data_IF_995000340240
#
_entry.id   IF_995000340240
#
_cell.length_a   1.000
_cell.length_b   1.000
_cell.length_c   1.000
_cell.angle_alpha   90.00
_cell.angle_beta   90.00
_cell.angle_gamma   90.00
#
_symmetry.space_group_name_H-M   'P 1'
#
loop_
_entity.id
_entity.type
_entity.pdbx_description
1 polymer ?
#
# COMPACT_ATOMS: atom_id res chain seq x y z
N UNK A 1 -25.80 -13.28 -21.22
CA UNK A 1 -25.41 -11.68 -21.19
C UNK A 1 -25.16 -11.01 -20.26
N UNK A 2 -25.83 -11.14 -18.99
CA UNK A 2 -25.73 -10.22 -17.63
C UNK A 2 -24.56 -10.42 -16.91
N UNK A 3 -24.22 -11.67 -17.24
CA UNK A 3 -23.03 -11.70 -16.14
C UNK A 3 -21.96 -11.62 -17.16
N UNK A 4 -21.71 -11.54 -18.00
CA UNK A 4 -20.27 -11.50 -18.78
C UNK A 4 -20.18 -9.77 -18.34
N UNK A 5 -21.29 -8.88 -18.53
CA UNK A 5 -21.47 -7.10 -18.25
C UNK A 5 -21.16 -7.00 -16.85
N UNK A 6 -21.53 -7.40 -15.70
CA UNK A 6 -21.19 -7.90 -14.51
C UNK A 6 -19.73 -8.12 -14.18
N UNK A 7 -18.94 -8.99 -14.97
CA UNK A 7 -17.46 -9.36 -14.86
C UNK A 7 -16.42 -8.24 -15.09
N UNK A 8 -17.16 -8.04 -16.47
CA UNK A 8 -15.99 -6.58 -16.64
C UNK A 8 -16.20 -5.93 -16.09
N UNK A 9 -17.71 -5.50 -15.32
CA UNK A 9 -17.44 -4.29 -14.64
C UNK A 9 -16.96 -4.38 -13.62
N UNK A 10 -16.56 -5.50 -12.97
CA UNK A 10 -15.97 -6.18 -11.62
C UNK A 10 -14.57 -5.58 -12.38
N UNK A 11 -13.91 -5.95 -13.18
CA UNK A 11 -12.17 -6.51 -13.35
C UNK A 11 -12.40 -4.60 -14.13
N UNK A 12 -12.96 -3.68 -14.45
CA UNK A 12 -12.52 -2.59 -14.37
C UNK A 12 -12.41 -1.49 -13.61
N UNK A 13 -13.04 -2.19 -12.36
CA UNK A 13 -13.51 -1.24 -11.09
C UNK A 13 -11.79 -1.77 -10.06
N UNK A 14 -11.86 -3.16 -10.49
CA UNK A 14 -10.38 -3.25 -9.88
C UNK A 14 -9.08 -2.59 -10.94
N UNK A 15 -9.32 -2.53 -12.06
CA UNK A 15 -7.81 -1.84 -12.74
C UNK A 15 -8.44 -0.58 -12.65
N UNK A 16 -9.32 0.37 -12.25
CA UNK A 16 -9.37 1.45 -11.48
C UNK A 16 -8.09 2.21 -10.09
N UNK A 17 -8.69 0.45 -9.28
CA UNK A 17 -8.03 0.60 -8.31
C UNK A 17 -6.70 0.56 -8.08
N UNK A 18 -6.05 -0.78 -8.82
CA UNK A 18 -4.97 -1.02 -9.35
C UNK A 18 -4.03 0.59 -9.71
N UNK A 19 -4.68 1.32 -10.70
CA UNK A 19 -4.17 2.59 -11.13
C UNK A 19 -4.14 3.85 -9.96
N UNK A 20 -4.85 3.85 -9.44
CA UNK A 20 -4.82 4.36 -8.44
C UNK A 20 -3.40 4.31 -7.22
N UNK A 21 -3.20 3.06 -6.85
CA UNK A 21 -2.37 2.28 -6.63
C UNK A 21 -1.05 2.67 -7.06
N UNK A 22 -0.86 2.77 -8.25
CA UNK A 22 0.12 3.05 -9.78
C UNK A 22 0.37 4.70 -9.27
N UNK A 23 -0.53 5.07 -9.37
CA UNK A 23 -0.10 6.75 -9.08
C UNK A 23 0.08 7.17 -7.44
N UNK A 24 -0.20 6.57 -6.68
CA UNK A 24 0.37 6.33 -5.50
C UNK A 24 1.85 6.12 -5.10
N UNK A 25 2.35 4.74 -5.58
CA UNK A 25 3.51 4.59 -5.61
C UNK A 25 4.49 5.60 -6.00
N UNK A 26 4.14 5.97 -7.19
CA UNK A 26 4.86 7.25 -7.99
C UNK A 26 5.04 8.62 -7.37
N UNK A 27 3.81 8.68 -6.29
CA UNK A 27 4.37 10.05 -5.77
C UNK A 27 4.92 9.87 -4.63
N UNK A 28 4.54 8.34 -3.94
CA UNK A 28 5.56 8.21 -2.97
C UNK A 28 6.79 7.91 -2.90
N UNK A 29 7.24 7.49 -4.43
CA UNK A 29 8.61 7.60 -4.37
C UNK A 29 9.32 8.74 -4.77
N UNK A 30 8.71 9.57 -5.72
CA UNK A 30 9.09 11.12 -5.98
C UNK A 30 9.30 11.88 -4.32
N UNK A 31 8.29 11.88 -3.70
CA UNK A 31 8.70 12.25 -2.15
C UNK A 31 9.39 11.85 -1.43
N UNK A 32 9.45 10.68 -1.31
CA UNK A 32 10.55 10.03 -0.40
C UNK A 32 11.61 10.50 -0.73
N UNK A 33 12.37 10.05 -2.43
CA UNK A 33 13.43 10.60 -2.78
C UNK A 33 13.72 12.59 -2.69
N UNK A 34 12.41 13.21 -2.57
CA UNK A 34 12.88 14.40 -2.46
C UNK A 34 13.04 14.80 -0.53
N UNK A 35 12.61 14.06 -0.01
CA UNK A 35 12.81 13.98 1.60
C UNK A 35 14.40 13.91 1.48
N UNK A 36 14.63 12.42 1.02
CA UNK A 36 16.16 12.18 1.07
C UNK A 36 17.31 13.13 0.39
N UNK A 37 16.77 13.95 -0.57
CA UNK A 37 17.87 14.43 -1.03
C UNK A 37 18.28 15.84 0.11
N UNK A 38 16.51 16.63 0.08
CA UNK A 38 16.63 17.73 1.32
C UNK A 38 17.21 17.41 2.76
N UNK A 39 17.19 16.38 3.15
CA UNK A 39 18.29 16.03 4.41
C UNK A 39 19.26 15.87 4.46
N UNK A 40 20.14 15.25 2.77
CA UNK A 40 21.43 15.52 2.74
C UNK A 40 21.74 16.70 2.67
N UNK A 41 20.95 17.58 1.39
CA UNK A 41 21.66 19.11 1.55
C UNK A 41 21.52 19.88 2.00
N UNK A 42 20.35 19.79 3.04
CA UNK A 42 20.36 21.39 4.12
C UNK A 42 20.97 20.72 5.39
N UNK A 43 21.53 19.34 5.83
CA UNK A 43 22.03 19.01 6.91
C UNK A 43 23.17 18.55 6.69
N UNK A 44 23.79 19.09 5.50
CA UNK A 44 25.02 18.31 5.23
C UNK A 44 25.65 16.84 5.90
N UNK A 45 24.58 16.16 6.09
CA UNK A 45 24.60 15.08 7.22
C UNK A 45 25.33 13.93 6.36
N UNK A 46 26.88 13.95 7.14
CA UNK A 46 27.62 12.67 6.49
C UNK A 46 26.79 11.70 6.64
N UNK A 47 26.69 10.66 5.30
CA UNK A 47 25.59 8.98 5.03
C UNK A 47 26.00 8.33 6.43
N UNK A 48 26.10 8.34 8.02
CA UNK A 48 26.38 7.83 8.79
C UNK A 48 24.88 7.26 9.67
N UNK A 49 25.29 6.69 10.08
CA UNK A 49 24.32 5.74 10.98
C UNK A 49 23.44 6.88 12.29
N UNK A 50 25.02 7.51 12.63
CA UNK A 50 24.97 8.45 13.90
C UNK A 50 23.76 9.99 13.66
N UNK A 51 24.42 9.83 12.33
CA UNK A 51 23.69 11.71 11.92
C UNK A 51 22.28 11.38 11.39
N UNK A 52 21.83 10.75 10.88
CA UNK A 52 20.32 10.28 10.85
C UNK A 52 19.43 10.30 11.97
N UNK A 53 20.19 9.05 12.66
CA UNK A 53 20.13 9.54 14.33
C UNK A 53 19.24 10.54 14.77
N UNK A 54 20.79 12.08 14.39
CA UNK A 54 20.45 12.80 15.65
C UNK A 54 19.22 13.73 15.03
N UNK A 55 18.94 13.25 13.70
CA UNK A 55 17.88 14.36 13.43
C UNK A 55 16.15 13.68 12.64
N UNK A 56 16.17 12.52 14.04
CA UNK A 56 14.94 11.74 13.58
C UNK A 56 13.77 12.34 13.70
N UNK A 57 13.60 13.27 14.74
CA UNK A 57 12.38 14.41 14.91
C UNK A 57 11.78 14.71 13.67
N UNK A 58 12.59 15.47 13.29
CA UNK A 58 12.60 16.11 12.14
C UNK A 58 12.28 15.26 10.92
N UNK A 59 12.48 13.73 10.58
CA UNK A 59 11.97 13.36 9.90
C UNK A 59 10.97 12.19 9.55
N UNK A 60 10.29 12.19 10.69
CA UNK A 60 9.03 11.40 10.99
C UNK A 60 7.95 12.27 11.12
N UNK A 61 8.25 13.46 11.32
CA UNK A 61 7.35 14.91 10.89
C UNK A 61 6.79 14.91 9.83
N UNK A 62 7.95 15.26 8.89
CA UNK A 62 7.77 15.54 7.36
C UNK A 62 7.56 13.76 6.66
N UNK A 63 7.81 13.03 7.10
CA UNK A 63 6.91 12.13 6.30
C UNK A 63 5.56 11.26 6.94
N UNK A 64 5.15 11.79 8.11
CA UNK A 64 3.52 11.75 8.70
C UNK A 64 2.92 12.32 7.89
N UNK A 65 3.55 14.21 7.76
CA UNK A 65 2.73 15.08 6.75
C UNK A 65 2.57 14.54 5.10
N UNK A 66 3.91 13.74 4.78
CA UNK A 66 3.65 13.36 3.49
C UNK A 66 2.71 12.18 3.24
N UNK A 67 2.43 11.62 4.57
CA UNK A 67 1.37 10.11 4.35
C UNK A 67 0.18 10.34 4.81
N UNK A 68 0.00 11.55 5.17
CA UNK A 68 -1.23 12.37 5.21
C UNK A 68 -2.08 13.02 3.75
N UNK A 69 -0.84 13.07 3.30
CA UNK A 69 -1.20 13.94 2.09
C UNK A 69 -1.51 13.02 1.13
N UNK A 70 -0.65 11.32 0.86
CA UNK A 70 -0.95 10.34 -0.29
C UNK A 70 -1.90 9.68 -0.02
N UNK A 71 -2.65 9.60 1.15
CA UNK A 71 -3.64 8.46 2.08
C UNK A 71 -4.92 8.87 1.54
N UNK A 72 -5.49 9.54 1.36
CA UNK A 72 -6.90 9.91 0.48
C UNK A 72 -6.36 9.07 -1.04
N UNK A 73 -5.71 9.04 -1.83
CA UNK A 73 -5.28 8.69 -3.06
C UNK A 73 -4.99 6.88 -2.73
N UNK A 74 -4.57 6.20 -1.49
CA UNK A 74 -4.37 5.13 -1.18
C UNK A 74 -5.73 4.58 -1.03
N UNK A 75 -6.70 5.10 -0.05
CA UNK A 75 -7.89 4.60 0.33
C UNK A 75 -8.64 4.27 -0.82
N UNK A 76 -8.88 5.60 -1.83
CA UNK A 76 -9.60 5.06 -2.84
C UNK A 76 -9.04 3.76 -3.72
N UNK A 77 -7.84 3.61 -3.71
CA UNK A 77 -7.35 2.86 -4.38
C UNK A 77 -8.10 1.18 -3.90
N UNK A 78 -7.67 1.07 -2.63
CA UNK A 78 -7.95 0.04 -2.00
C UNK A 78 -9.92 0.00 -1.85
N UNK A 79 -10.38 1.14 -1.76
CA UNK A 79 -11.99 1.20 -1.94
C UNK A 79 -12.34 0.47 -3.33
N UNK A 80 -11.56 1.15 -4.60
CA UNK A 80 -12.10 0.42 -5.65
C UNK A 80 -11.81 -1.27 -6.16
N UNK A 81 -10.75 -1.33 -5.67
CA UNK A 81 -10.48 -2.95 -5.49
C UNK A 81 -11.12 -3.36 -4.63
N UNK A 82 -11.93 -3.54 -3.43
CA UNK A 82 -12.95 -4.23 -3.10
C UNK A 82 -13.83 -4.01 -3.67
N UNK A 83 -14.77 -2.73 -4.07
CA UNK A 83 -15.87 -2.93 -5.37
C UNK A 83 -15.70 -3.48 -6.50
N UNK A 84 -14.68 -3.74 -7.13
CA UNK A 84 -14.12 -4.96 -8.25
C UNK A 84 -14.16 -5.91 -7.46
N UNK A 85 -13.77 -6.50 -6.42
CA UNK A 85 -13.68 -7.78 -6.05
C UNK A 85 -15.18 -8.57 -5.59
N UNK A 86 -15.81 -7.69 -5.00
CA UNK A 86 -17.22 -7.67 -4.42
C UNK A 86 -17.96 -8.12 -5.59
N UNK A 87 -18.21 -7.35 -6.51
CA UNK A 87 -18.85 -7.17 -7.88
C UNK A 87 -18.57 -8.68 -8.33
N UNK A 88 -17.46 -8.89 -8.40
CA UNK A 88 -16.57 -11.00 -8.88
C UNK A 88 -17.18 -11.43 -8.05
N UNK A 89 -17.33 -11.22 -6.93
CA UNK A 89 -17.88 -12.29 -6.17
C UNK A 89 -19.25 -12.52 -6.36
N UNK A 90 -19.96 -11.86 -6.45
CA UNK A 90 -21.34 -12.49 -6.77
C UNK A 90 -21.61 -13.24 -8.35
N UNK A 91 -20.63 -13.27 -8.84
CA UNK A 91 -20.18 -14.51 -9.75
C UNK A 91 -20.13 -15.55 -9.64
N UNK A 92 -19.93 -16.00 -9.08
CA UNK A 92 -19.97 -17.52 -8.03
C UNK A 92 -18.25 -18.03 -8.13
N UNK A 93 -17.10 -16.28 -8.08
CA UNK A 93 -16.02 -16.97 -8.14
C UNK A 93 -15.70 -16.67 -6.63
N UNK A 94 -14.61 -17.78 -6.30
CA UNK A 94 -14.36 -17.40 -4.64
C UNK A 94 -13.58 -16.49 -4.20
N UNK A 95 -14.05 -15.01 -4.67
CA UNK A 95 -13.00 -14.30 -5.03
C UNK A 95 -13.02 -13.17 -3.42
N UNK A 96 -14.02 -13.71 -2.67
CA UNK A 96 -14.44 -12.96 -1.35
C UNK A 96 -13.00 -12.42 -0.77
N UNK A 97 -12.03 -13.32 -0.67
CA UNK A 97 -10.55 -12.31 -0.04
C UNK A 97 -10.54 -11.19 -0.54
N UNK A 98 -10.29 -11.07 -1.66
CA UNK A 98 -10.43 -9.60 -2.04
C UNK A 98 -11.34 -8.29 -1.49
N UNK A 99 -12.41 -8.57 -1.32
CA UNK A 99 -13.22 -7.79 -0.62
C UNK A 99 -12.97 -8.22 1.07
N UNK A 100 -12.86 -8.69 1.49
CA UNK A 100 -12.45 -8.68 3.16
C UNK A 100 -10.76 -7.95 3.09
N UNK A 101 -9.88 -8.44 1.86
CA UNK A 101 -8.78 -7.46 2.31
C UNK A 101 -8.78 -6.27 2.10
N UNK A 102 -9.52 -5.68 0.95
CA UNK A 102 -9.72 -4.47 0.91
C UNK A 102 -10.41 -3.41 2.04
N UNK A 103 -11.21 -4.51 2.83
CA UNK A 103 -12.03 -3.82 4.13
C UNK A 103 -11.44 -3.88 5.06
N UNK A 104 -10.20 -4.57 5.12
CA UNK A 104 -9.27 -5.04 6.57
C UNK A 104 -8.06 -3.84 6.06
N UNK A 105 -7.89 -3.40 4.96
CA UNK A 105 -6.89 -2.92 4.43
C UNK A 105 -7.03 -1.18 4.62
N UNK A 106 -8.13 -1.03 4.49
CA UNK A 106 -8.98 0.40 4.86
C UNK A 106 -9.25 0.45 6.53
N UNK A 107 -9.83 -0.13 7.41
CA UNK A 107 -9.97 0.06 8.67
C UNK A 107 -8.23 -0.17 9.12
N UNK A 108 -7.38 -0.96 9.09
CA UNK A 108 -6.31 -0.70 8.99
C UNK A 108 -5.68 0.76 9.06
N UNK A 109 -5.79 0.99 7.42
CA UNK A 109 -5.69 2.98 7.15
C UNK A 109 -5.85 3.92 7.67
N UNK A 110 -7.57 3.53 8.14
CA UNK A 110 -8.22 4.67 8.99
C UNK A 110 -7.46 4.62 10.34
N UNK A 111 -7.17 3.35 11.14
CA UNK A 111 -6.45 3.27 12.13
C UNK A 111 -5.07 4.20 11.98
N UNK A 112 -4.61 3.96 11.39
CA UNK A 112 -3.33 4.47 11.03
C UNK A 112 -3.16 6.33 10.99
N UNK A 113 -4.57 6.25 10.31
CA UNK A 113 -4.37 8.28 10.65
C UNK A 113 -5.08 8.59 11.80
N UNK A 114 -6.02 7.57 12.52
CA UNK A 114 -6.64 7.94 13.88
C UNK A 114 -5.54 8.34 14.76
N UNK A 115 -4.35 7.25 14.85
CA UNK A 115 -3.16 7.06 15.35
C UNK A 115 -2.04 8.06 15.21
N UNK A 116 -1.79 8.44 13.93
CA UNK A 116 -0.95 9.57 13.43
C UNK A 116 -1.55 10.78 13.95
N UNK A 117 -2.97 11.25 14.12
CA UNK A 117 -3.16 12.47 14.09
C UNK A 117 -3.32 12.94 15.75
N UNK A 118 -3.56 11.64 16.30
CA UNK A 118 -3.33 11.79 18.12
C UNK A 118 -1.96 11.95 18.41
N UNK A 119 -0.75 11.63 17.43
CA UNK A 119 0.16 11.78 18.40
C UNK A 119 0.53 13.25 17.57
N UNK A 120 -0.17 13.82 17.04
CA UNK A 120 0.00 15.59 16.89
C UNK A 120 0.35 16.37 18.47
N UNK A 121 -0.48 16.31 19.00
CA UNK A 121 -0.63 17.10 20.28
C UNK A 121 0.06 16.24 21.65
N UNK A 122 0.36 14.56 21.38
CA UNK A 122 1.15 14.15 22.41
C UNK A 122 2.29 14.62 22.34
N UNK A 123 2.96 15.19 20.70
CA UNK A 123 4.53 14.87 20.38
C UNK A 123 4.52 16.91 21.10
N UNK A 124 3.60 17.83 21.05
CA UNK A 124 4.07 19.04 22.26
C UNK A 124 3.93 18.98 23.25
N UNK A 125 3.54 17.88 23.93
CA UNK A 125 3.45 17.72 25.33
C UNK A 125 4.30 17.17 26.43
N UNK A 126 5.49 16.47 25.59
CA UNK A 126 6.31 15.62 26.09
C UNK A 126 6.25 14.46 27.01
N UNK A 127 4.96 14.21 27.74
CA UNK A 127 4.10 13.63 28.63
C UNK A 127 4.01 11.85 27.92
N UNK A 128 4.44 10.83 27.76
CA UNK A 128 4.08 9.76 27.61
C UNK A 128 3.19 9.47 26.16
N UNK A 129 4.00 8.51 25.53
CA UNK A 129 3.13 7.69 24.57
C UNK A 129 2.51 6.31 24.71
N UNK A 130 1.70 5.83 25.58
CA UNK A 130 1.19 4.64 25.51
C UNK A 130 0.01 4.42 24.63
N UNK A 131 -0.79 4.85 24.06
CA UNK A 131 -2.08 4.71 23.40
C UNK A 131 -2.07 4.83 21.97
N UNK A 132 -1.57 5.91 21.44
CA UNK A 132 -1.74 6.58 20.14
C UNK A 132 -0.80 6.09 19.06
N UNK A 133 0.15 5.89 19.91
CA UNK A 133 1.54 5.02 19.06
C UNK A 133 1.50 3.13 18.78
N UNK A 134 0.21 2.60 20.27
CA UNK A 134 -0.30 1.39 20.08
C UNK A 134 -1.08 1.10 18.35
N UNK A 135 -2.14 2.52 18.60
CA UNK A 135 -2.77 2.59 17.38
C UNK A 135 -2.47 2.45 16.21
N UNK A 136 -1.10 3.13 15.95
CA UNK A 136 -0.66 3.48 14.44
C UNK A 136 -0.01 2.43 14.34
N UNK A 137 0.83 1.43 15.47
CA UNK A 137 1.19 -0.16 14.93
C UNK A 137 0.08 -0.98 14.78
N UNK A 138 -0.95 -0.64 15.63
CA UNK A 138 -1.94 -2.38 15.39
C UNK A 138 -2.69 -1.83 13.88
N UNK A 139 -2.76 -0.45 13.37
CA UNK A 139 -3.55 0.39 12.23
C UNK A 139 -2.60 -0.49 10.87
N UNK A 140 -0.78 -0.29 11.13
CA UNK A 140 -0.13 -0.76 9.93
C UNK A 140 -0.24 -2.40 9.94
N UNK A 141 -0.09 -3.16 11.39
CA UNK A 141 -0.70 -4.78 11.22
C UNK A 141 -1.66 -5.15 10.61
N UNK A 142 -3.22 -4.63 10.47
CA UNK A 142 -4.12 -4.50 10.19
C UNK A 142 -3.91 -4.16 8.33
N UNK A 143 -3.31 -3.39 8.07
CA UNK A 143 -3.32 -3.25 7.25
C UNK A 143 -2.24 -3.80 6.02
N UNK A 144 -1.10 -4.50 6.77
CA UNK A 144 -0.44 -5.60 5.85
C UNK A 144 -1.50 -7.08 5.75
N UNK A 145 -2.31 -6.95 6.89
CA UNK A 145 -3.05 -8.49 6.93
C UNK A 145 -4.00 -8.11 5.38
N UNK A 146 -4.37 -6.68 5.55
CA UNK A 146 -5.13 -6.33 4.40
C UNK A 146 -4.83 -6.87 2.72
N UNK A 147 -3.53 -5.81 2.80
CA UNK A 147 -2.66 -6.49 1.69
C UNK A 147 -2.65 -7.85 1.24
N UNK A 148 -2.32 -8.10 1.91
CA UNK A 148 -1.95 -9.97 1.78
C UNK A 148 -2.86 -10.79 1.23
N UNK A 149 -4.24 -9.90 1.80
CA UNK A 149 -5.43 -10.57 1.83
C UNK A 149 -6.05 -10.35 -0.13
N UNK A 150 -5.68 -9.22 -0.18
CA UNK A 150 -5.22 -8.65 -1.83
C UNK A 150 -4.46 -9.10 -2.83
N UNK A 151 -3.06 -9.15 -2.28
CA UNK A 151 -2.05 -10.59 -3.01
C UNK A 151 -3.31 -11.89 -3.72
N UNK A 152 -3.33 -12.66 -2.27
CA UNK A 152 -3.87 -13.84 -2.63
C UNK A 152 -5.11 -13.74 -3.17
N UNK A 153 -6.15 -12.61 -3.57
CA UNK A 153 -7.00 -12.47 -4.45
C UNK A 153 -6.66 -12.37 -5.60
N UNK A 154 -5.38 -12.01 -5.94
CA UNK A 154 -5.17 -11.46 -7.48
C UNK A 154 -4.36 -12.82 -8.08
N UNK A 155 -4.02 -13.50 -7.03
CA UNK A 155 -3.33 -14.75 -7.46
C UNK A 155 -4.46 -15.67 -7.72
N UNK A 156 -5.96 -15.80 -6.74
CA UNK A 156 -6.88 -16.50 -7.18
C UNK A 156 -7.58 -16.34 -9.08
N UNK A 157 -7.54 -14.66 -9.02
CA UNK A 157 -7.96 -14.36 -10.15
C UNK A 157 -7.00 -14.41 -11.32
N UNK A 158 -5.56 -14.39 -11.33
CA UNK A 158 -4.92 -14.77 -12.06
C UNK A 158 -5.20 -16.95 -12.45
N UNK A 159 -5.55 -17.59 -11.70
CA UNK A 159 -5.73 -18.89 -11.85
C UNK A 159 -7.16 -19.19 -12.79
N UNK A 160 -8.32 -17.94 -12.03
CA UNK A 160 -9.23 -18.01 -13.06
C UNK A 160 -9.29 -17.27 -14.42
N UNK A 161 -8.37 -16.47 -14.85
CA UNK A 161 -8.45 -15.92 -15.97
C UNK A 161 -7.28 -16.42 -16.91
N UNK A 162 -6.50 -17.34 -16.29
CA UNK A 162 -5.47 -18.15 -16.88
C UNK A 162 -4.57 -16.75 -17.59
N UNK A 163 -3.90 -16.02 -16.26
CA UNK A 163 -3.28 -14.23 -16.72
C UNK A 163 -1.95 -14.64 -15.67
N UNK A 164 -0.91 -14.64 -16.52
CA UNK A 164 0.67 -14.94 -16.01
C UNK A 164 0.75 -13.48 -15.30
N UNK A 165 0.68 -12.43 -16.09
CA UNK A 165 0.76 -11.46 -15.53
C UNK A 165 -0.17 -10.61 -13.98
N UNK A 166 -1.40 -11.06 -14.11
CA UNK A 166 -1.98 -10.67 -12.61
C UNK A 166 -1.59 -11.77 -11.96
N UNK A 167 -0.46 -13.26 -12.17
CA UNK A 167 -0.32 -13.72 -10.93
C UNK A 167 1.17 -13.22 -10.78
N UNK A 168 1.92 -12.93 -11.57
CA UNK A 168 3.14 -12.20 -10.98
C UNK A 168 3.44 -11.06 -10.20
N UNK A 169 2.00 -10.22 -10.68
CA UNK A 169 1.74 -8.61 -10.14
C UNK A 169 1.08 -9.18 -8.46
N UNK A 170 0.29 -10.38 -8.32
CA UNK A 170 -0.23 -10.91 -7.16
C UNK A 170 0.82 -10.87 -6.08
N UNK A 171 1.66 -11.82 -6.88
CA UNK A 171 3.28 -12.25 -6.21
C UNK A 171 3.74 -11.44 -5.55
N UNK A 172 4.53 -10.53 -6.36
CA UNK A 172 4.94 -9.18 -5.73
C UNK A 172 4.41 -8.28 -5.11
N UNK A 173 2.62 -8.32 -4.35
CA UNK A 173 2.46 -8.13 -3.40
C UNK A 173 2.80 -9.19 -2.22
N UNK A 174 1.89 -10.42 -2.07
CA UNK A 174 2.87 -10.80 -1.08
C UNK A 174 4.56 -10.89 -1.05
N UNK A 175 5.17 -10.87 -1.93
CA UNK A 175 6.77 -10.12 -1.61
C UNK A 175 6.77 -9.20 -0.94
N UNK A 176 6.35 -8.12 -1.22
CA UNK A 176 5.81 -6.71 -0.75
C UNK A 176 5.80 -6.51 1.16
N UNK A 177 4.52 -7.44 0.89
CA UNK A 177 4.37 -7.32 2.24
C UNK A 177 5.24 -8.53 3.18
N UNK A 178 5.76 -9.33 2.48
CA UNK A 178 7.25 -9.94 3.72
C UNK A 178 8.23 -9.21 3.67
N UNK A 179 8.71 -8.57 2.93
CA UNK A 179 9.92 -7.49 2.93
C UNK A 179 9.83 -6.51 3.63
N UNK A 180 8.38 -5.65 3.71
CA UNK A 180 7.59 -4.67 4.49
C UNK A 180 8.02 -5.47 6.36
N UNK A 181 7.49 -6.37 6.47
CA UNK A 181 6.94 -7.04 7.42
C UNK A 181 8.95 -7.25 8.14
N UNK A 182 9.52 -8.20 7.36
CA UNK A 182 10.76 -8.47 8.15
C UNK A 182 11.61 -7.33 8.30
N UNK A 183 11.64 -5.91 7.35
CA UNK A 183 12.17 -4.75 7.77
C UNK A 183 11.56 -3.99 8.71
N UNK A 184 10.03 -4.08 9.26
CA UNK A 184 9.22 -3.63 10.07
C UNK A 184 10.25 -4.30 11.51
N UNK A 185 10.10 -5.74 11.40
CA UNK A 185 10.80 -5.91 12.83
C UNK A 185 11.98 -5.98 13.01
N UNK A 186 13.31 -6.00 11.47
CA UNK A 186 14.25 -5.80 11.87
C UNK A 186 15.39 -4.12 12.87
N UNK A 187 14.42 -3.28 12.95
CA UNK A 187 14.09 -1.99 13.11
C UNK A 187 15.73 -2.03 13.73
N UNK A 188 16.81 -1.47 13.15
CA UNK A 188 18.03 -0.16 13.28
C UNK A 188 17.52 0.84 12.59
N UNK A 189 17.60 2.04 12.75
CA UNK A 189 16.87 3.47 12.38
C UNK A 189 17.55 3.51 10.96
N UNK A 190 18.80 3.36 10.44
CA UNK A 190 19.65 3.73 9.29
C UNK A 190 18.63 2.94 7.87
N UNK A 191 17.93 2.16 8.18
CA UNK A 191 17.47 1.05 7.23
C UNK A 191 16.18 1.57 6.77
N UNK A 192 15.41 2.72 7.15
CA UNK A 192 14.49 3.05 7.02
C UNK A 192 14.00 3.66 5.80
N UNK A 193 15.01 4.77 5.57
CA UNK A 193 14.78 5.18 4.08
C UNK A 193 14.84 5.04 3.03
N UNK A 194 16.11 3.75 2.90
CA UNK A 194 16.34 2.77 1.75
C UNK A 194 15.33 2.03 1.68
N UNK A 195 15.17 1.34 3.01
CA UNK A 195 13.41 0.20 2.44
C UNK A 195 12.69 0.84 2.08
N UNK A 196 12.20 2.27 2.48
CA UNK A 196 10.94 2.96 1.59
C UNK A 196 11.08 2.89 0.13
N UNK A 197 12.06 3.44 0.10
CA UNK A 197 12.20 3.57 -1.75
C UNK A 197 11.78 2.13 -2.37
N UNK A 198 12.73 0.67 -1.70
CA UNK A 198 12.63 -0.27 -2.41
C UNK A 198 11.58 -1.01 -2.06
N UNK A 199 10.96 -0.46 -0.60
CA UNK A 199 8.96 -1.05 -0.64
C UNK A 199 8.56 -0.46 -1.94
N UNK A 200 8.29 0.95 -1.92
CA UNK A 200 7.62 1.27 -2.85
C UNK A 200 7.84 1.16 -4.09
N UNK A 201 9.08 0.79 -4.71
CA UNK A 201 10.03 0.39 -6.09
C UNK A 201 9.04 -1.39 -6.39
N UNK A 202 8.88 -2.34 -5.05
CA UNK A 202 8.00 -3.37 -5.37
C UNK A 202 7.09 -2.86 -5.71
N UNK A 203 6.12 -2.32 -4.68
CA UNK A 203 4.55 -2.04 -4.85
C UNK A 203 4.11 -1.21 -6.07
N UNK A 204 5.39 -0.23 -6.78
CA UNK A 204 5.05 0.22 -8.34
C UNK A 204 5.40 -1.00 -9.92
N UNK A 205 5.92 -1.62 -9.18
CA UNK A 205 5.90 -2.60 -10.36
C UNK A 205 4.59 -4.22 -9.82
N UNK A 206 4.62 -4.33 -8.72
CA UNK A 206 3.13 -5.35 -8.94
C UNK A 206 1.97 -4.29 -9.12
N UNK A 207 1.64 -2.89 -8.92
CA UNK A 207 0.95 -2.34 -9.48
C UNK A 207 1.10 -2.18 -10.94
N UNK A 208 2.10 -1.95 -12.27
CA UNK A 208 2.19 -1.77 -13.30
C UNK A 208 1.49 -3.54 -13.79
N UNK A 209 2.04 -4.66 -13.15
CA UNK A 209 1.92 -5.75 -13.74
C UNK A 209 0.50 -6.12 -13.29
N UNK A 210 -0.53 -5.88 -12.49
CA UNK A 210 -1.78 -5.81 -12.41
C UNK A 210 -2.66 -5.18 -13.08
N UNK A 211 -2.29 -3.88 -13.36
CA UNK A 211 -2.72 -2.96 -14.44
C UNK A 211 -2.47 -3.76 -16.02
N UNK A 212 -1.48 -3.76 -16.29
CA UNK A 212 -1.66 -4.70 -17.60
C UNK A 212 -1.98 -5.71 -17.81
N UNK A 213 -1.88 -6.77 -16.74
CA UNK A 213 -2.43 -8.13 -16.72
C UNK A 213 -4.30 -7.89 -17.14
N UNK A 214 -4.82 -6.75 -15.97
CA UNK A 214 -6.39 -6.62 -15.87
C UNK A 214 -6.36 -5.98 -17.32
N UNK A 215 -5.90 -5.52 -17.98
CA UNK A 215 -5.84 -5.07 -19.10
C UNK A 215 -6.04 -5.74 -20.79
N UNK A 216 -5.71 -7.15 -20.43
CA UNK A 216 -5.40 -8.49 -21.39
C UNK A 216 -6.67 -9.06 -21.44
N UNK A 217 -7.33 -9.13 -20.33
CA UNK A 217 -8.29 -10.13 -19.75
C UNK A 217 -9.48 -9.47 -19.85
N UNK A 218 -9.84 -7.96 -20.01
CA UNK A 218 -10.90 -7.00 -20.28
C UNK A 218 -10.98 -6.65 -21.70
N UNK A 219 -9.49 -6.98 -22.63
CA UNK A 219 -9.63 -7.62 -24.36
C UNK A 219 -10.00 -8.09 -24.66
N UNK A 220 -10.08 -9.49 -23.43
CA UNK A 220 -10.22 -10.59 -24.51
C UNK A 220 -11.27 -11.60 -24.51
N UNK A 221 -12.47 -10.46 -23.70
CA UNK A 221 -13.83 -10.75 -22.77
C UNK A 221 -14.61 -9.30 -23.56
N UNK A 222 -13.72 -8.11 -24.39
CA UNK A 222 -14.43 -7.77 -25.36
C UNK A 222 -15.21 -8.10 -26.73
N UNK A 223 -14.28 -9.27 -26.90
CA UNK A 223 -14.32 -10.01 -28.50
C UNK A 223 -15.16 -11.09 -28.50
#
# INVERSE_FOLDING_TARGET
>A
MPQQNTEILGLEKIKKGVTYFLFYSILDIIVSVGVFITLVSVFHLPLTVNSMLAHYGIYAEIVLVIEAVLLPIFILSFWRIREGFKILATSRKELNKGTLGGTIGVIGYVLVLAGSIALIPVQLQQTVMPIAGRIVIGGYLLSLIGVLLIGLAYMKASNIYNNRTIKEGGTLILAWVLIAFIIGIAHSEPIAIFSEIFISSIGLLSAYLLSSGLGQVLRSKQI
#
